data_IF_447492886453
#
_entry.id   IF_447492886453
#
_cell.length_a   1.000
_cell.length_b   1.000
_cell.length_c   1.000
_cell.angle_alpha   90.00
_cell.angle_beta   90.00
_cell.angle_gamma   90.00
#
_symmetry.space_group_name_H-M   'P 1'
#
loop_
_entity.id
_entity.type
_entity.pdbx_description
1 polymer ?
#
# COMPACT_ATOMS: atom_id res chain seq x y z
N UNK A 1 -2.90 10.56 11.29
CA UNK A 1 -2.53 9.08 10.32
C UNK A 1 -1.35 8.77 9.37
N UNK A 2 -0.23 9.13 9.05
CA UNK A 2 0.75 8.40 7.80
C UNK A 2 0.63 8.02 6.85
N UNK A 3 0.71 7.81 5.62
CA UNK A 3 0.13 7.24 4.76
C UNK A 3 1.41 7.27 3.65
N UNK A 4 1.99 6.01 3.13
CA UNK A 4 3.43 6.40 2.12
C UNK A 4 2.49 5.46 0.96
N UNK A 5 2.34 6.00 0.12
CA UNK A 5 2.51 6.03 -1.33
C UNK A 5 3.92 4.75 -1.87
N UNK A 6 3.75 3.62 -2.58
CA UNK A 6 4.46 3.22 -3.26
C UNK A 6 4.81 3.83 -4.70
N UNK A 7 5.88 3.57 -5.46
CA UNK A 7 6.31 3.85 -6.10
C UNK A 7 5.71 3.78 -8.01
N UNK A 8 4.62 2.79 -7.81
CA UNK A 8 3.94 2.51 -8.89
C UNK A 8 2.33 3.69 -8.69
N UNK A 9 2.91 4.71 -7.81
CA UNK A 9 1.69 5.80 -7.51
C UNK A 9 2.57 6.89 -7.95
N UNK A 10 2.31 7.84 -9.29
CA UNK A 10 2.58 8.88 -9.84
C UNK A 10 3.01 10.34 -8.59
N UNK A 11 4.31 10.77 -8.42
CA UNK A 11 4.01 12.05 -7.47
C UNK A 11 2.88 12.68 -7.47
N UNK A 12 2.45 12.81 -8.81
CA UNK A 12 1.56 14.16 -9.11
C UNK A 12 0.03 13.69 -8.85
N UNK A 13 0.25 12.06 -8.85
CA UNK A 13 -1.50 11.68 -8.41
C UNK A 13 -1.08 12.10 -6.92
N UNK A 14 -0.47 11.62 -5.89
CA UNK A 14 -0.33 11.82 -4.45
C UNK A 14 -0.40 13.24 -4.37
N UNK A 15 0.08 14.39 -4.90
CA UNK A 15 0.18 15.58 -4.79
C UNK A 15 -1.50 16.29 -4.81
N UNK A 16 -2.31 15.12 -6.07
CA UNK A 16 -3.39 15.76 -6.55
C UNK A 16 -4.29 15.46 -5.35
N UNK A 17 -4.26 13.78 -4.79
CA UNK A 17 -4.72 13.64 -3.03
C UNK A 17 -4.71 14.63 -2.41
N UNK A 18 -3.49 14.82 -2.15
CA UNK A 18 -2.95 15.93 -0.97
C UNK A 18 -4.04 17.23 -0.79
N UNK A 19 -4.01 17.88 -2.19
CA UNK A 19 -4.12 19.14 -2.40
C UNK A 19 -5.94 19.23 -2.18
N UNK A 20 -6.69 18.14 -2.73
CA UNK A 20 -8.03 18.16 -3.15
C UNK A 20 -8.84 17.38 -1.93
N UNK A 21 -8.39 16.28 -1.71
CA UNK A 21 -8.95 15.34 -1.12
C UNK A 21 -8.67 14.76 0.48
N UNK A 22 -7.56 15.00 0.69
CA UNK A 22 -6.65 14.73 1.95
C UNK A 22 -7.63 15.01 3.06
N UNK A 23 -7.94 14.45 3.89
CA UNK A 23 -8.59 14.96 5.36
C UNK A 23 -7.83 15.25 6.13
N UNK A 24 -8.33 16.53 7.44
CA UNK A 24 -7.66 16.71 8.60
C UNK A 24 -7.03 15.64 9.17
N UNK A 25 -5.92 15.12 10.08
CA UNK A 25 -5.63 14.34 10.84
C UNK A 25 -4.44 13.14 9.70
N UNK A 26 -4.89 13.54 8.60
CA UNK A 26 -3.97 12.66 7.24
C UNK A 26 -2.63 13.44 6.60
N UNK A 27 -1.74 12.68 6.65
CA UNK A 27 -0.29 12.90 5.92
C UNK A 27 -0.59 11.82 4.67
N UNK A 28 -0.53 12.25 3.52
CA UNK A 28 0.19 11.18 2.50
C UNK A 28 1.40 11.90 1.90
N UNK A 29 2.08 10.65 1.16
CA UNK A 29 3.37 11.03 1.20
C UNK A 29 3.90 10.19 -0.05
N UNK A 30 5.05 10.26 -0.95
CA UNK A 30 5.44 9.09 -2.21
C UNK A 30 6.65 8.43 -1.56
N UNK A 31 6.99 7.56 -1.63
CA UNK A 31 8.54 6.56 -1.54
C UNK A 31 9.17 7.47 -2.39
N UNK A 32 9.13 7.29 -3.33
CA UNK A 32 10.02 8.62 -4.41
C UNK A 32 10.40 10.08 -3.82
N UNK A 33 9.57 10.30 -3.26
CA UNK A 33 9.36 12.38 -2.58
C UNK A 33 10.27 11.40 -1.27
N UNK A 34 10.25 10.82 -0.60
CA UNK A 34 11.28 10.48 0.75
C UNK A 34 12.25 9.66 0.52
N UNK A 35 12.47 9.85 -0.95
CA UNK A 35 14.32 9.72 -1.36
C UNK A 35 14.81 7.84 -1.00
N UNK A 36 13.48 7.05 -1.09
CA UNK A 36 13.86 5.35 -1.32
C UNK A 36 13.45 4.80 -2.67
N UNK A 37 13.82 5.88 -3.77
CA UNK A 37 13.21 5.16 -5.38
C UNK A 37 14.66 4.13 -5.06
N UNK A 38 14.14 3.06 -5.66
CA UNK A 38 14.72 1.67 -5.83
C UNK A 38 15.15 0.96 -4.73
N UNK A 39 14.73 1.47 -3.20
CA UNK A 39 15.07 0.93 -2.05
C UNK A 39 14.39 -0.53 -1.91
N UNK A 40 14.97 -1.75 -1.30
CA UNK A 40 14.02 -2.74 -1.02
C UNK A 40 13.02 -2.27 -0.78
N UNK A 41 11.47 -3.03 -0.78
CA UNK A 41 10.68 -3.06 -0.28
C UNK A 41 10.25 -2.88 1.25
N UNK A 42 10.91 -4.14 1.67
CA UNK A 42 11.44 -4.23 3.07
C UNK A 42 11.94 -3.33 3.96
N UNK A 43 12.85 -2.57 3.40
CA UNK A 43 13.77 -1.07 3.69
C UNK A 43 12.79 0.06 4.08
N UNK A 44 11.84 0.33 2.92
CA UNK A 44 11.62 1.55 3.23
C UNK A 44 9.94 1.32 4.14
N UNK A 45 9.06 0.00 3.91
CA UNK A 45 8.43 0.00 5.19
C UNK A 45 8.59 -0.14 5.97
N UNK A 46 9.54 -0.70 6.62
CA UNK A 46 10.42 -0.85 8.21
C UNK A 46 10.81 0.08 8.37
N UNK A 47 11.37 1.22 7.59
CA UNK A 47 11.82 2.94 7.97
C UNK A 47 10.09 3.65 7.89
N UNK A 48 9.92 3.15 7.30
CA UNK A 48 8.81 4.46 7.43
C UNK A 48 7.73 3.93 8.64
N UNK A 49 7.38 2.96 9.23
CA UNK A 49 6.77 2.10 10.29
C UNK A 49 7.24 2.68 11.41
N UNK A 50 8.74 2.46 11.33
CA UNK A 50 9.49 2.94 12.58
C UNK A 50 9.52 4.71 12.90
N UNK A 51 9.38 5.40 11.76
CA UNK A 51 9.00 6.90 11.87
C UNK A 51 7.86 7.17 12.24
N UNK A 52 7.08 6.34 12.65
CA UNK A 52 5.15 6.36 12.97
C UNK A 52 4.25 6.54 12.04
N UNK A 53 4.74 5.76 10.47
CA UNK A 53 4.11 5.55 9.42
C UNK A 53 3.06 4.43 10.22
N UNK A 54 1.51 4.63 9.62
CA UNK A 54 0.47 3.81 9.80
C UNK A 54 0.40 3.32 8.78
N UNK A 55 0.13 3.51 7.25
CA UNK A 55 -0.39 2.95 6.46
C UNK A 55 0.37 2.73 5.22
N UNK A 56 -0.12 2.24 4.19
CA UNK A 56 0.87 1.97 2.98
C UNK A 56 -0.70 1.96 1.85
N UNK A 57 0.12 2.63 0.82
CA UNK A 57 -1.17 2.73 -0.39
C UNK A 57 -0.33 1.97 -1.44
N UNK A 58 -0.61 0.74 -1.92
CA UNK A 58 0.23 0.25 -3.54
C UNK A 58 -0.74 -0.04 -4.62
N UNK A 59 -0.22 -0.35 -5.23
CA UNK A 59 -0.44 -0.51 -6.74
C UNK A 59 0.27 -1.67 -7.48
N UNK A 60 1.25 -2.31 -6.24
CA UNK A 60 1.86 -3.23 -6.90
C UNK A 60 1.17 -4.67 -6.97
N UNK A 61 1.35 -5.50 -8.03
CA UNK A 61 0.36 -6.79 -8.44
C UNK A 61 1.57 -7.76 -8.16
N UNK A 62 2.42 -7.86 -7.79
CA UNK A 62 3.68 -9.00 -7.13
C UNK A 62 3.28 -8.63 -5.20
N UNK A 63 2.63 -7.90 -4.91
CA UNK A 63 2.65 -7.26 -3.55
C UNK A 63 2.43 -8.58 -2.45
N UNK A 64 1.34 -9.16 -2.93
CA UNK A 64 0.63 -10.21 -2.32
C UNK A 64 1.58 -12.04 -2.79
N UNK A 65 2.69 -11.93 -3.64
CA UNK A 65 3.59 -12.75 -4.10
C UNK A 65 5.17 -13.08 -3.61
N UNK A 66 5.42 -11.42 -2.85
CA UNK A 66 6.89 -11.63 -2.69
C UNK A 66 6.62 -11.31 -0.48
N UNK A 67 7.38 -12.65 -0.66
CA UNK A 67 7.53 -12.46 1.25
C UNK A 67 8.01 -11.37 1.85
N UNK A 68 9.08 -10.91 1.29
CA UNK A 68 9.46 -9.32 1.72
C UNK A 68 8.84 -8.57 2.10
N UNK A 69 7.41 -8.57 1.51
CA UNK A 69 6.71 -6.99 1.41
C UNK A 69 5.80 -7.61 2.62
N UNK A 70 5.27 -8.67 2.40
CA UNK A 70 3.88 -9.14 3.35
C UNK A 70 4.74 -9.21 4.85
N UNK A 71 5.90 -10.04 4.89
CA UNK A 71 6.51 -10.36 5.66
C UNK A 71 6.75 -8.84 6.67
N UNK A 72 7.29 -7.85 6.00
CA UNK A 72 7.00 -6.48 6.60
C UNK A 72 6.30 -6.18 6.60
N UNK A 73 4.88 -5.96 6.23
CA UNK A 73 3.45 -5.74 6.93
C UNK A 73 3.39 -6.29 8.25
N UNK A 74 3.81 -8.28 8.08
CA UNK A 74 3.58 -8.79 9.19
C UNK A 74 4.41 -8.10 10.82
N UNK A 75 5.68 -8.14 10.30
CA UNK A 75 6.69 -7.48 11.28
C UNK A 75 6.03 -5.60 11.99
N UNK A 76 5.92 -4.82 11.12
CA UNK A 76 5.58 -3.37 11.36
C UNK A 76 3.97 -3.31 12.03
N UNK A 77 3.14 -3.71 11.51
CA UNK A 77 2.20 -3.66 11.71
C UNK A 77 1.19 -2.96 10.86
N UNK A 78 1.66 -2.36 10.08
CA UNK A 78 0.97 -1.08 8.85
C UNK A 78 -0.05 -1.62 8.04
N UNK A 79 -1.13 -0.93 7.54
CA UNK A 79 -2.14 -1.16 7.24
C UNK A 79 -1.95 -0.84 5.54
N UNK A 80 -2.71 -1.67 4.88
CA UNK A 80 -2.21 -2.07 3.80
C UNK A 80 -3.43 -1.31 2.76
N UNK A 81 -3.57 -0.50 1.91
CA UNK A 81 -4.66 -0.42 1.02
C UNK A 81 -3.71 -0.82 -0.24
N UNK A 82 -4.49 -1.40 -1.38
CA UNK A 82 -4.22 -2.18 -2.58
C UNK A 82 -4.85 -1.85 -3.53
N UNK A 83 -4.51 -1.10 -4.60
CA UNK A 83 -4.97 -0.40 -6.12
C UNK A 83 -5.16 -1.75 -6.56
N UNK A 84 -6.81 -1.91 -7.05
CA UNK A 84 -6.78 -2.90 -8.55
C UNK A 84 -5.92 -3.20 -9.39
N UNK A 85 -5.95 -4.25 -9.91
CA UNK A 85 -4.73 -3.99 -11.19
C UNK A 85 -5.57 -3.47 -12.05
N UNK A 86 -6.17 -3.33 -12.53
CA UNK A 86 -7.44 -2.28 -13.82
C UNK A 86 -6.65 -1.53 -13.37
N UNK A 87 -6.64 -0.37 -12.18
CA UNK A 87 -6.48 0.68 -11.82
C UNK A 87 -4.57 0.97 -12.26
N UNK A 88 -3.91 -0.14 -12.07
CA UNK A 88 -2.61 0.14 -12.48
C UNK A 88 -2.16 0.10 -13.64
N UNK A 89 -3.25 -0.53 -14.74
CA UNK A 89 -3.36 -0.40 -16.16
C UNK A 89 -4.39 0.81 -16.73
N UNK A 90 -4.99 1.17 -15.86
CA UNK A 90 -5.59 2.98 -16.02
C UNK A 90 -4.83 4.25 -16.84
N UNK A 91 -5.23 4.65 -17.51
CA UNK A 91 -4.68 6.42 -17.91
C UNK A 91 -4.61 6.87 -16.49
N UNK A 92 -3.10 7.56 -16.37
CA UNK A 92 -3.31 8.74 -14.90
C UNK A 92 -4.19 9.46 -14.69
N UNK A 93 -5.02 10.03 -16.19
CA UNK A 93 -5.97 10.94 -15.53
C UNK A 93 -7.73 9.91 -15.14
N UNK A 94 -7.49 8.42 -15.40
CA UNK A 94 -8.69 7.94 -14.77
C UNK A 94 -8.12 7.43 -13.14
N UNK A 95 -6.79 6.92 -13.31
CA UNK A 95 -5.87 6.94 -12.14
C UNK A 95 -5.92 7.90 -10.87
N UNK A 96 -6.04 9.15 -11.02
CA UNK A 96 -6.19 10.33 -10.34
C UNK A 96 -7.55 10.63 -9.93
N UNK A 97 -8.52 10.40 -11.19
CA UNK A 97 -9.78 10.84 -10.55
C UNK A 97 -10.57 9.46 -9.90
N UNK A 98 -10.13 8.05 -9.85
CA UNK A 98 -10.77 7.45 -9.29
C UNK A 98 -10.35 7.77 -7.66
N UNK A 99 -8.72 7.58 -7.38
CA UNK A 99 -8.28 7.96 -6.17
C UNK A 99 -8.88 9.08 -5.57
N UNK A 100 -9.34 9.98 -5.85
CA UNK A 100 -10.16 11.38 -5.65
C UNK A 100 -11.08 11.13 -5.10
N UNK A 101 -12.18 10.35 -5.79
CA UNK A 101 -13.15 9.70 -5.56
C UNK A 101 -13.57 8.59 -4.74
N UNK A 102 -12.66 7.93 -4.29
CA UNK A 102 -12.94 7.27 -3.13
C UNK A 102 -11.51 7.66 -1.84
N UNK A 103 -11.08 8.57 -1.62
CA UNK A 103 -9.99 9.16 -0.69
C UNK A 103 -10.51 8.94 0.27
N UNK A 104 -11.99 9.91 0.47
CA UNK A 104 -12.61 9.63 1.89
C UNK A 104 -13.02 8.34 2.33
N UNK A 105 -13.31 7.26 1.83
CA UNK A 105 -13.33 6.34 1.70
C UNK A 105 -12.21 5.39 2.52
N UNK A 106 -11.02 5.41 1.45
CA UNK A 106 -10.29 5.26 2.16
C UNK A 106 -9.79 5.41 3.67
N UNK A 107 -9.58 7.30 3.99
CA UNK A 107 -9.28 7.84 5.51
C UNK A 107 -10.69 6.62 6.34
N UNK A 108 -11.56 6.81 6.04
CA UNK A 108 -12.67 5.87 6.88
C UNK A 108 -12.01 4.52 7.17
N UNK A 109 -12.13 3.76 5.67
CA UNK A 109 -11.66 2.41 5.98
C UNK A 109 -10.38 2.10 7.05
N UNK A 110 -9.30 2.77 6.84
CA UNK A 110 -8.20 2.99 7.52
C UNK A 110 -8.00 3.14 9.11
N UNK A 111 -9.09 4.22 9.60
CA UNK A 111 -9.29 4.92 10.52
C UNK A 111 -10.00 3.31 11.39
N UNK A 112 -10.98 2.12 10.64
CA UNK A 112 -11.33 1.16 11.22
C UNK A 112 -10.80 -0.17 11.19
N UNK A 113 -9.68 -0.11 10.34
CA UNK A 113 -8.84 -1.02 9.94
C UNK A 113 -7.72 -1.20 11.06
N UNK A 114 -7.95 -2.74 11.59
CA UNK A 114 -6.69 -3.23 12.77
C UNK A 114 -5.25 -3.71 12.13
N UNK A 115 -4.41 -3.04 12.61
CA UNK A 115 -3.05 -3.59 12.26
C UNK A 115 -2.93 -4.71 11.37
N UNK A 116 -1.81 -4.71 10.35
CA UNK A 116 -1.93 -6.03 9.53
C UNK A 116 -3.15 -6.33 8.22
N UNK A 117 -3.91 -5.24 8.24
CA UNK A 117 -4.81 -5.35 7.93
C UNK A 117 -4.67 -4.74 6.35
N UNK A 118 -5.22 -6.01 5.13
CA UNK A 118 -5.22 -5.50 3.96
C UNK A 118 -6.83 -5.49 2.94
N UNK A 119 -7.31 -4.09 2.29
CA UNK A 119 -8.64 -4.23 1.47
C UNK A 119 -7.94 -3.21 0.21
N UNK A 120 -9.05 -3.72 -0.32
CA UNK A 120 -8.81 -2.97 -1.94
C UNK A 120 -10.19 -2.73 -2.19
N UNK A 121 -10.18 -1.64 -3.07
CA UNK A 121 -11.61 -1.11 -3.71
C UNK A 121 -12.11 -1.56 -5.11
N UNK A 122 -13.36 -1.75 -5.80
CA UNK A 122 -13.15 -1.86 -7.20
C UNK A 122 -12.77 -0.76 -8.20
N UNK A 123 -12.63 -1.41 -9.11
CA UNK A 123 -12.30 0.27 -10.34
C UNK A 123 -13.62 0.77 -10.77
N UNK A 124 -14.30 1.50 -9.78
CA UNK A 124 -15.64 1.90 -10.26
C UNK A 124 -15.62 3.43 -9.93
N UNK A 125 -16.68 4.25 -10.19
CA UNK A 125 -16.87 5.75 -9.54
C UNK A 125 -17.99 5.82 -8.75
N UNK A 126 -18.51 4.30 -7.91
CA UNK A 126 -19.78 4.04 -6.98
C UNK A 126 -19.67 4.68 -6.27
N UNK A 127 -20.73 5.37 -5.71
CA UNK A 127 -20.45 5.62 -4.30
C UNK A 127 -20.75 4.96 -3.22
N UNK A 128 -21.66 4.41 -3.05
CA UNK A 128 -21.64 3.01 -2.53
C UNK A 128 -21.52 1.37 -2.55
N UNK A 129 -20.03 1.31 -3.59
CA UNK A 129 -19.31 0.13 -3.50
C UNK A 129 -18.61 0.11 -1.92
N UNK A 130 -18.21 -1.07 -1.55
CA UNK A 130 -17.72 -1.10 -0.91
C UNK A 130 -16.14 -1.68 -0.83
N UNK A 131 -15.32 -1.65 0.31
CA UNK A 131 -14.24 -2.36 0.48
C UNK A 131 -13.75 -3.32 0.84
N UNK A 132 -13.00 -4.24 -0.14
CA UNK A 132 -13.19 -5.96 0.46
C UNK A 132 -11.89 -5.71 0.94
N UNK A 133 -12.07 -6.55 2.18
CA UNK A 133 -10.85 -7.53 2.93
C UNK A 133 -10.10 -8.29 1.92
N UNK A 134 -8.65 -8.09 1.79
CA UNK A 134 -7.47 -8.99 1.02
C UNK A 134 -7.15 -9.83 1.99
N UNK A 135 -6.78 -11.23 2.45
CA UNK A 135 -6.39 -11.81 3.34
C UNK A 135 -4.58 -12.17 3.23
N UNK A 136 -3.89 -11.62 3.68
CA UNK A 136 -2.21 -11.58 4.19
C UNK A 136 -2.06 -13.05 4.71
N UNK A 137 -1.51 -13.71 3.74
CA UNK A 137 -0.38 -14.88 3.83
C UNK A 137 0.80 -15.18 4.59
N UNK A 138 0.73 -14.80 5.87
CA UNK A 138 1.41 -13.94 7.02
C UNK A 138 2.56 -15.95 6.80
N UNK A 139 1.89 -17.09 7.36
CA UNK A 139 2.22 -18.16 6.93
C UNK A 139 2.89 -18.87 6.06
N UNK A 140 2.08 -19.01 5.30
CA UNK A 140 2.44 -19.20 3.90
C UNK A 140 4.41 -18.29 3.23
N UNK A 141 3.94 -17.10 3.31
CA UNK A 141 5.32 -16.23 2.99
C UNK A 141 6.14 -16.39 3.69
N UNK A 142 6.02 -16.92 5.30
CA UNK A 142 7.12 -17.12 6.07
C UNK A 142 8.00 -18.53 5.76
N UNK A 143 6.96 -19.78 5.34
CA UNK A 143 7.98 -20.88 5.02
C UNK A 143 8.23 -20.56 3.53
N UNK A 144 7.89 -19.55 2.65
CA UNK A 144 8.64 -19.56 1.17
C UNK A 144 10.26 -18.50 1.25
N UNK A 145 10.31 -18.29 2.64
CA UNK A 145 11.20 -16.73 2.73
C UNK A 145 12.62 -17.95 3.29
N UNK A 146 11.60 -18.65 4.46
CA UNK A 146 12.69 -19.79 5.01
C UNK A 146 13.17 -20.93 3.97
N UNK A 147 12.47 -21.32 2.94
CA UNK A 147 13.09 -22.07 1.80
C UNK A 147 13.87 -21.21 0.94
N UNK A 148 13.79 -20.33 0.64
CA UNK A 148 14.94 -19.09 0.07
C UNK A 148 15.90 -19.10 0.62
N UNK A 149 16.42 -19.01 1.63
CA UNK A 149 17.33 -18.31 2.73
C UNK A 149 18.13 -19.98 2.73
N UNK A 150 17.93 -21.22 2.49
CA UNK A 150 18.31 -22.45 2.99
C UNK A 150 18.88 -22.89 1.59
N UNK A 151 18.13 -22.76 0.33
CA UNK A 151 18.65 -22.64 -0.95
C UNK A 151 20.11 -21.36 -1.25
N UNK A 152 20.16 -20.25 -0.31
CA UNK A 152 20.83 -19.59 -0.85
C UNK A 152 22.68 -19.89 0.30
N UNK A 153 22.47 -20.92 0.77
CA UNK A 153 23.71 -21.22 1.98
C UNK A 153 24.25 -22.99 1.19
N UNK A 154 23.66 -23.05 0.26
CA UNK A 154 23.95 -24.47 -0.44
C UNK A 154 24.12 -24.32 -2.07
N UNK A 155 24.67 -23.23 -2.68
CA UNK A 155 25.25 -22.41 -4.02
C UNK A 155 26.43 -21.81 -3.34
#
# INVERSE_FOLDING_TARGET
MRIRADEHIAPAIVQAVSDIALGEGFELTSVLNAGFAGATDVHWITAFANDGGEAILTADTDFFKLPPQVLAVQRTGVRVIHLPSHWANAKRALQAGHLLIWWRRIEAQLTAMKPRECFTMPFNLSEDADMKRVPLDFQSMGKKARKADRRSYMG
#
